data_IF_896867009643
#
_entry.id   IF_896867009643
#
_cell.length_a   1.000
_cell.length_b   1.000
_cell.length_c   1.000
_cell.angle_alpha   90.00
_cell.angle_beta   90.00
_cell.angle_gamma   90.00
#
_symmetry.space_group_name_H-M   'P 1'
#
loop_
_entity.id
_entity.type
_entity.pdbx_description
1 polymer ?
#
# COMPACT_ATOMS: atom_id res chain seq x y z
N UNK A 1 20.68 -8.35 -15.45
CA UNK A 1 19.73 -8.03 -14.80
C UNK A 1 20.22 -7.89 -13.51
N UNK A 2 20.64 -7.27 -12.27
CA UNK A 2 21.00 -7.72 -11.09
C UNK A 2 19.40 -7.54 -10.38
N UNK A 3 18.72 -8.43 -9.98
CA UNK A 3 17.53 -7.80 -8.72
C UNK A 3 17.87 -6.88 -7.57
N UNK A 4 17.55 -6.21 -7.65
CA UNK A 4 17.65 -4.97 -6.89
C UNK A 4 17.13 -5.04 -5.88
N UNK A 5 17.50 -6.16 -4.79
CA UNK A 5 16.70 -6.86 -3.35
C UNK A 5 17.02 -6.19 -2.60
N UNK A 6 15.91 -5.28 -1.69
CA UNK A 6 16.43 -4.42 -0.50
C UNK A 6 15.83 -5.31 0.82
N UNK A 7 17.56 -4.79 1.62
CA UNK A 7 16.88 -5.98 2.75
C UNK A 7 17.07 -5.05 3.85
N UNK A 8 16.07 -5.42 4.79
CA UNK A 8 15.62 -4.53 6.48
C UNK A 8 16.12 -5.12 7.01
N UNK A 9 16.74 -5.25 8.20
CA UNK A 9 16.99 -5.99 9.36
C UNK A 9 16.49 -5.46 10.40
N UNK A 10 15.44 -6.07 11.38
CA UNK A 10 14.96 -5.88 12.44
C UNK A 10 15.32 -6.39 13.49
N UNK A 11 15.61 -5.62 14.43
CA UNK A 11 15.58 -6.54 15.85
C UNK A 11 14.28 -6.61 16.86
N UNK A 12 14.23 -8.29 16.86
CA UNK A 12 12.85 -8.14 17.69
C UNK A 12 13.15 -9.47 18.89
N UNK A 13 12.17 -9.64 19.77
CA UNK A 13 12.12 -10.09 20.94
C UNK A 13 10.70 -11.12 20.31
N UNK A 14 11.25 -12.61 20.38
CA UNK A 14 10.43 -13.89 20.09
C UNK A 14 10.36 -14.50 21.82
N UNK A 15 8.74 -14.30 21.85
CA UNK A 15 7.83 -14.70 22.85
C UNK A 15 7.16 -16.38 22.81
N UNK A 16 7.79 -17.73 23.25
CA UNK A 16 7.79 -18.54 22.96
C UNK A 16 6.80 -19.18 24.21
N UNK A 17 5.72 -19.33 24.46
CA UNK A 17 5.10 -20.52 25.41
C UNK A 17 5.74 -21.81 25.10
N UNK A 18 5.89 -22.47 26.31
CA UNK A 18 6.86 -23.16 26.26
C UNK A 18 5.16 -24.57 25.90
N UNK A 19 5.38 -25.64 26.14
CA UNK A 19 4.46 -27.15 25.38
C UNK A 19 4.07 -27.07 27.06
N UNK A 20 2.60 -27.59 27.33
CA UNK A 20 2.53 -28.42 28.47
C UNK A 20 2.25 -27.79 30.07
N UNK A 21 3.11 -26.41 30.27
CA UNK A 21 3.38 -26.30 31.57
C UNK A 21 2.58 -24.83 31.50
N UNK A 22 2.17 -24.21 32.73
CA UNK A 22 1.92 -22.58 32.93
C UNK A 22 3.90 -21.95 33.46
N UNK A 23 4.17 -21.88 32.36
CA UNK A 23 5.41 -21.48 32.44
C UNK A 23 5.68 -20.25 32.16
N UNK A 24 6.36 -19.20 32.33
CA UNK A 24 6.55 -18.18 31.82
C UNK A 24 7.33 -18.18 30.29
N UNK A 25 6.87 -17.14 29.45
CA UNK A 25 7.41 -17.24 27.99
C UNK A 25 8.33 -16.98 27.84
N UNK A 26 9.09 -17.97 27.43
CA UNK A 26 10.71 -17.93 26.86
C UNK A 26 10.64 -16.62 26.02
N UNK A 27 11.66 -15.75 26.37
CA UNK A 27 12.22 -14.84 25.85
C UNK A 27 13.39 -14.77 25.13
N UNK A 28 13.55 -14.44 23.29
CA UNK A 28 14.76 -15.01 22.76
C UNK A 28 14.53 -13.36 21.87
N UNK A 29 16.35 -13.06 22.02
CA UNK A 29 16.62 -11.98 20.66
C UNK A 29 16.49 -12.60 19.47
N UNK A 30 15.53 -11.78 18.51
CA UNK A 30 15.92 -12.35 16.88
C UNK A 30 15.96 -11.45 16.11
N UNK A 31 16.53 -11.55 14.85
CA UNK A 31 16.79 -10.74 13.70
C UNK A 31 16.08 -11.28 12.93
N UNK A 32 15.14 -10.24 12.19
CA UNK A 32 14.34 -10.40 11.13
C UNK A 32 14.76 -9.76 9.82
N UNK A 33 15.19 -10.87 8.49
CA UNK A 33 15.75 -9.62 7.20
C UNK A 33 14.41 -9.76 6.60
N UNK A 34 13.81 -8.51 6.21
CA UNK A 34 13.02 -8.62 5.26
C UNK A 34 13.59 -8.60 3.85
N UNK A 35 13.26 -9.22 2.78
CA UNK A 35 13.74 -8.96 1.54
C UNK A 35 12.61 -8.30 0.63
N UNK A 36 12.48 -7.45 0.13
CA UNK A 36 11.60 -6.71 -0.87
C UNK A 36 12.10 -6.76 -2.07
N UNK A 37 11.27 -7.33 -3.16
CA UNK A 37 11.65 -7.54 -4.48
C UNK A 37 11.23 -5.90 -5.11
N UNK A 38 11.87 -5.29 -5.92
CA UNK A 38 11.60 -4.28 -6.56
C UNK A 38 10.30 -4.68 -7.40
N UNK A 39 9.07 -4.08 -7.19
CA UNK A 39 7.55 -4.00 -7.53
C UNK A 39 6.89 -5.10 -7.19
N UNK A 40 7.65 -5.57 -5.60
CA UNK A 40 6.38 -5.64 -4.25
C UNK A 40 5.87 -5.44 -3.40
N UNK A 41 5.81 -4.01 -3.53
CA UNK A 41 5.65 -2.79 -2.96
C UNK A 41 3.95 -3.28 -2.93
N UNK A 42 3.13 -3.11 -1.92
CA UNK A 42 2.35 -2.87 -1.91
C UNK A 42 1.56 -1.45 -2.74
N UNK A 43 1.35 -1.69 -4.15
CA UNK A 43 1.18 -0.17 -4.63
C UNK A 43 -0.04 0.34 -4.30
N UNK A 44 -0.16 1.37 -3.51
CA UNK A 44 -1.29 2.46 -2.69
C UNK A 44 -1.16 3.39 -4.22
N UNK A 45 -1.15 2.69 -5.24
CA UNK A 45 -1.77 3.45 -6.60
C UNK A 45 -2.99 3.03 -6.97
N UNK A 46 -3.58 2.22 -6.18
CA UNK A 46 -5.09 1.56 -6.94
C UNK A 46 -5.89 3.03 -6.24
N UNK A 47 -5.78 4.16 -5.58
CA UNK A 47 -6.40 5.48 -5.47
C UNK A 47 -6.46 6.40 -6.53
N UNK A 48 -5.57 6.34 -7.53
CA UNK A 48 -5.02 7.50 -8.21
C UNK A 48 -6.38 7.67 -9.28
N UNK A 49 -6.60 6.42 -9.42
CA UNK A 49 -7.56 6.70 -10.86
C UNK A 49 -8.99 6.98 -10.53
N UNK A 50 -9.69 6.37 -9.04
CA UNK A 50 -10.52 6.64 -8.20
C UNK A 50 -10.47 8.08 -8.44
N UNK A 51 -10.22 8.96 -7.70
CA UNK A 51 -10.15 9.87 -7.50
C UNK A 51 -10.32 11.13 -8.52
N UNK A 52 -9.74 10.56 -9.97
CA UNK A 52 -9.58 11.36 -10.84
C UNK A 52 -10.83 11.44 -11.71
N UNK A 53 -11.81 10.31 -11.35
CA UNK A 53 -13.23 9.92 -12.17
C UNK A 53 -14.35 10.59 -11.15
N UNK A 54 -13.85 10.90 -9.88
CA UNK A 54 -14.49 11.77 -9.16
C UNK A 54 -14.86 12.95 -9.67
N UNK A 55 -13.37 13.49 -9.24
CA UNK A 55 -13.39 15.20 -10.11
C UNK A 55 -13.89 15.50 -11.00
N UNK A 56 -13.44 14.35 -12.11
CA UNK A 56 -14.28 14.82 -13.69
C UNK A 56 -15.73 14.82 -13.75
N UNK A 57 -16.67 13.99 -12.39
CA UNK A 57 -17.72 14.26 -12.69
C UNK A 57 -18.57 14.98 -11.92
N UNK A 58 -17.63 15.85 -10.57
CA UNK A 58 -17.91 16.64 -9.96
C UNK A 58 -17.83 18.26 -10.94
N UNK A 59 -16.62 18.44 -11.70
CA UNK A 59 -16.52 19.55 -12.61
C UNK A 59 -17.67 19.35 -13.86
N UNK A 60 -18.31 18.14 -14.25
CA UNK A 60 -19.08 18.23 -15.40
C UNK A 60 -20.37 18.75 -14.83
N UNK A 61 -20.70 17.96 -13.73
CA UNK A 61 -21.84 18.57 -13.25
C UNK A 61 -21.96 19.93 -12.83
N UNK A 62 -20.59 20.15 -12.29
CA UNK A 62 -20.58 22.09 -12.23
C UNK A 62 -20.73 22.62 -13.55
N UNK A 63 -19.91 22.29 -14.78
CA UNK A 63 -19.99 23.20 -16.09
C UNK A 63 -21.59 22.77 -16.47
N UNK A 64 -22.40 21.86 -16.71
CA UNK A 64 -24.23 21.87 -17.05
C UNK A 64 -24.48 22.47 -16.19
N UNK A 65 -24.41 22.84 -15.04
CA UNK A 65 -25.54 23.72 -14.29
C UNK A 65 -25.25 25.15 -14.21
N UNK A 66 -23.67 25.77 -14.64
CA UNK A 66 -23.38 26.80 -14.75
C UNK A 66 -23.63 27.17 -16.15
N UNK A 67 -23.83 26.08 -16.64
CA UNK A 67 -24.67 26.87 -18.37
C UNK A 67 -23.44 26.69 -19.52
N UNK A 68 -22.56 26.12 -19.17
CA UNK A 68 -21.07 25.99 -20.20
C UNK A 68 -21.08 24.50 -21.09
N UNK A 69 -21.56 24.54 -22.26
CA UNK A 69 -21.33 23.39 -22.63
C UNK A 69 -19.64 22.92 -23.26
N UNK A 70 -19.30 21.99 -22.37
CA UNK A 70 -18.36 21.41 -22.84
C UNK A 70 -18.51 20.84 -24.70
N UNK A 71 -17.87 21.43 -25.36
CA UNK A 71 -17.48 21.13 -27.00
C UNK A 71 -17.25 19.92 -26.78
N UNK A 72 -18.23 18.78 -27.41
CA UNK A 72 -18.43 17.63 -28.30
C UNK A 72 -16.92 18.06 -28.67
N UNK A 73 -16.09 16.93 -28.35
CA UNK A 73 -15.12 16.44 -29.51
C UNK A 73 -15.65 15.30 -31.03
N UNK A 74 -15.85 16.47 -31.63
CA UNK A 74 -15.96 15.61 -32.95
C UNK A 74 -14.76 15.97 -33.62
N UNK A 75 -14.01 14.83 -34.14
CA UNK A 75 -13.31 13.98 -35.30
C UNK A 75 -12.89 12.22 -35.16
#
# INVERSE_FOLDING_TARGET
MASNVKETEVDTVDYRSPAGEDQPAKKENVQIIHQTKPGDETKGGVLSDATAAVTKTVQSAKDAISGHPTKESSK
#
